data_IF_768867400329
#
_entry.id   IF_768867400329
#
_cell.length_a   1.000
_cell.length_b   1.000
_cell.length_c   1.000
_cell.angle_alpha   90.00
_cell.angle_beta   90.00
_cell.angle_gamma   90.00
#
_symmetry.space_group_name_H-M   'P 1'
#
loop_
_entity.id
_entity.type
_entity.pdbx_description
1 polymer ?
#
# COMPACT_ATOMS: atom_id res chain seq x y z
N UNK A 1 8.67 23.85 -43.36
CA UNK A 1 9.51 24.94 -41.94
C UNK A 1 8.72 25.03 -40.21
N UNK A 2 7.65 25.51 -40.42
CA UNK A 2 6.75 25.89 -38.93
C UNK A 2 6.26 24.55 -38.89
N UNK A 3 5.96 23.14 -39.51
CA UNK A 3 5.31 22.11 -38.81
C UNK A 3 6.35 21.53 -37.98
N UNK A 4 7.95 21.83 -37.87
CA UNK A 4 8.82 21.44 -37.37
C UNK A 4 9.33 22.30 -36.28
N UNK A 5 8.67 23.55 -36.42
CA UNK A 5 8.56 24.57 -35.31
C UNK A 5 7.36 23.79 -34.35
N UNK A 6 6.41 24.08 -34.78
CA UNK A 6 4.97 23.31 -34.12
C UNK A 6 5.50 21.57 -33.72
N UNK A 7 6.53 21.13 -34.04
CA UNK A 7 6.59 19.58 -34.00
C UNK A 7 7.55 20.27 -32.09
N UNK A 8 8.71 20.45 -32.23
CA UNK A 8 9.35 21.25 -31.00
C UNK A 8 8.83 21.84 -30.34
N UNK A 9 7.85 23.04 -30.38
CA UNK A 9 7.27 23.86 -29.28
C UNK A 9 6.04 22.60 -28.40
N UNK A 10 5.56 21.59 -29.40
CA UNK A 10 4.54 20.91 -28.99
C UNK A 10 5.60 19.99 -27.79
N UNK A 11 6.20 19.46 -28.35
CA UNK A 11 7.93 18.17 -27.23
C UNK A 11 8.05 19.24 -26.12
N UNK A 12 8.58 20.66 -26.39
CA UNK A 12 8.98 21.29 -25.40
C UNK A 12 7.60 21.29 -23.86
N UNK A 13 6.34 21.98 -24.55
CA UNK A 13 5.23 21.85 -23.90
C UNK A 13 4.57 20.53 -23.15
N UNK A 14 5.12 19.47 -23.77
CA UNK A 14 4.83 18.19 -23.28
C UNK A 14 5.98 17.58 -22.16
N UNK A 15 7.29 17.91 -22.18
CA UNK A 15 8.25 17.73 -21.12
C UNK A 15 8.19 18.73 -20.23
N UNK A 16 7.77 20.08 -20.23
CA UNK A 16 7.57 21.23 -19.32
C UNK A 16 6.39 20.57 -18.46
N UNK A 17 5.21 20.05 -19.21
CA UNK A 17 3.97 19.37 -18.30
C UNK A 17 4.30 18.30 -17.54
N UNK A 18 4.78 17.15 -18.36
CA UNK A 18 5.50 15.85 -17.40
C UNK A 18 6.32 16.26 -16.30
N UNK A 19 7.62 17.18 -16.20
CA UNK A 19 8.48 18.07 -15.45
C UNK A 19 7.57 18.27 -14.15
N UNK A 20 6.33 18.76 -14.32
CA UNK A 20 5.55 19.86 -13.25
C UNK A 20 4.84 18.25 -12.95
N UNK A 21 4.16 17.77 -13.41
CA UNK A 21 3.61 16.11 -13.02
C UNK A 21 5.21 15.39 -12.24
N UNK A 22 6.09 15.26 -12.53
CA UNK A 22 7.08 14.66 -11.79
C UNK A 22 7.19 15.71 -10.52
N UNK A 23 7.66 16.55 -10.67
CA UNK A 23 7.77 17.47 -9.16
C UNK A 23 6.80 17.86 -8.23
N UNK A 24 5.04 17.13 -8.94
CA UNK A 24 4.20 17.10 -7.85
C UNK A 24 4.65 15.81 -7.20
N UNK A 25 4.70 14.80 -7.74
CA UNK A 25 4.76 13.21 -7.51
C UNK A 25 6.27 13.65 -6.57
N UNK A 26 7.56 14.07 -6.43
CA UNK A 26 8.37 13.85 -5.75
C UNK A 26 8.08 15.83 -4.28
N UNK A 27 7.34 15.96 -4.85
CA UNK A 27 6.79 16.83 -3.43
C UNK A 27 5.87 16.07 -2.87
N UNK A 28 5.29 15.35 -3.26
CA UNK A 28 4.13 15.12 -2.62
C UNK A 28 4.97 13.42 -1.59
N UNK A 29 5.85 12.58 -2.61
CA UNK A 29 6.60 12.09 -1.03
C UNK A 29 7.84 12.67 -0.14
N UNK A 30 8.20 13.88 -0.59
CA UNK A 30 8.77 14.70 0.18
C UNK A 30 7.75 15.58 1.44
N UNK A 31 6.57 15.96 0.91
CA UNK A 31 5.66 16.75 1.63
C UNK A 31 5.06 15.85 3.44
N UNK A 32 5.30 14.54 3.59
CA UNK A 32 5.47 13.45 4.32
C UNK A 32 6.56 13.16 5.52
N UNK A 33 7.19 14.62 5.30
CA UNK A 33 8.33 14.55 6.21
C UNK A 33 7.72 15.01 8.12
N UNK A 34 7.63 13.57 8.45
CA UNK A 34 6.54 13.36 9.65
C UNK A 34 6.08 12.49 9.90
N UNK A 35 5.53 11.70 8.99
CA UNK A 35 4.84 10.31 8.69
C UNK A 35 6.70 9.23 8.73
N UNK A 36 6.16 8.77 10.28
CA UNK A 36 7.50 7.83 10.08
C UNK A 36 6.94 6.58 9.37
N UNK A 37 7.66 6.37 8.37
CA UNK A 37 7.34 5.21 7.56
C UNK A 37 7.16 3.73 8.11
N UNK A 38 5.62 3.51 8.37
CA UNK A 38 5.21 2.64 9.46
C UNK A 38 5.88 1.02 8.49
N UNK A 39 6.87 0.57 8.96
CA UNK A 39 7.37 -0.68 8.82
C UNK A 39 6.62 -1.94 8.26
N UNK A 40 5.83 -1.96 6.93
CA UNK A 40 4.91 -2.79 6.65
C UNK A 40 3.51 -1.95 6.64
N UNK A 41 3.05 -2.57 5.17
CA UNK A 41 1.79 -2.29 4.22
C UNK A 41 0.98 -3.46 4.42
N UNK A 42 -0.16 -3.42 4.53
CA UNK A 42 -1.20 -4.47 4.11
C UNK A 42 -1.81 -3.95 2.54
N UNK A 43 -2.04 -5.05 1.35
CA UNK A 43 -2.69 -4.62 0.23
C UNK A 43 -3.79 -5.69 0.32
N UNK A 44 -4.52 -4.52 -0.02
CA UNK A 44 -6.04 -4.88 0.15
C UNK A 44 -6.20 -6.00 -1.15
N UNK A 45 -6.72 -7.51 -1.35
CA UNK A 45 -7.21 -8.65 -1.66
C UNK A 45 -8.76 -8.72 -2.16
N UNK A 46 -9.54 -8.98 -1.44
CA UNK A 46 -10.29 -9.25 -1.42
C UNK A 46 -11.65 -8.93 -0.10
N UNK A 47 -12.55 -9.02 -0.55
CA UNK A 47 -13.56 -9.11 0.69
C UNK A 47 -14.51 -10.18 0.50
N UNK A 48 -14.60 -11.38 1.33
CA UNK A 48 -15.54 -12.78 0.55
C UNK A 48 -15.90 -13.52 1.71
N UNK A 49 -17.08 -13.91 1.94
CA UNK A 49 -17.69 -15.04 2.88
C UNK A 49 -17.22 -14.39 4.60
N UNK A 50 -17.72 -12.70 4.34
CA UNK A 50 -17.50 -12.05 5.91
C UNK A 50 -16.17 -11.85 6.31
N UNK A 51 -15.12 -12.15 5.73
CA UNK A 51 -13.70 -12.16 5.28
C UNK A 51 -12.83 -10.91 4.49
N UNK A 52 -12.02 -10.05 5.19
CA UNK A 52 -11.42 -8.98 4.24
C UNK A 52 -9.88 -10.32 4.07
N UNK A 53 -8.92 -10.04 2.90
CA UNK A 53 -8.75 -10.71 2.74
C UNK A 53 -6.80 -9.49 2.57
N UNK A 54 -5.65 -9.44 3.04
CA UNK A 54 -5.03 -8.59 2.61
C UNK A 54 -3.63 -9.62 2.39
N UNK A 55 -2.91 -8.59 1.76
CA UNK A 55 -1.10 -9.58 1.38
C UNK A 55 -0.14 -8.23 2.53
N UNK A 56 0.64 -8.98 3.02
CA UNK A 56 1.43 -7.94 4.33
C UNK A 56 2.68 -7.99 3.49
N UNK A 57 3.18 -6.90 3.12
CA UNK A 57 4.58 -6.23 3.12
C UNK A 57 5.27 -5.61 3.40
N UNK A 58 6.64 -5.70 3.97
CA UNK A 58 7.47 -5.26 5.06
C UNK A 58 8.04 -6.10 6.29
N UNK A 59 8.48 -5.40 6.73
CA UNK A 59 9.32 -5.92 7.63
C UNK A 59 8.83 -6.69 8.86
N UNK A 60 8.84 -7.70 10.01
CA UNK A 60 8.20 -8.28 10.53
C UNK A 60 7.27 -7.71 11.98
N UNK A 61 6.50 -7.76 12.29
CA UNK A 61 5.80 -6.69 13.19
C UNK A 61 5.17 -8.01 14.18
N UNK A 62 5.13 -7.52 15.95
CA UNK A 62 4.27 -8.24 16.31
C UNK A 62 3.13 -7.66 16.48
N UNK A 63 1.93 -8.40 16.25
CA UNK A 63 0.55 -8.23 16.52
C UNK A 63 -0.04 -7.97 17.75
N UNK A 64 -1.18 -7.14 18.28
CA UNK A 64 -1.62 -7.09 19.48
C UNK A 64 -2.80 -7.90 19.70
N UNK A 65 -3.34 -8.41 18.33
CA UNK A 65 -4.61 -9.47 18.35
C UNK A 65 -4.11 -10.50 17.27
N UNK A 66 -4.32 -11.58 17.32
CA UNK A 66 -4.34 -12.38 16.27
C UNK A 66 -5.05 -12.35 15.15
N UNK A 67 -4.27 -13.15 13.71
CA UNK A 67 -4.69 -12.41 12.66
C UNK A 67 -4.92 -14.01 12.12
N UNK A 68 -5.62 -14.52 11.24
CA UNK A 68 -5.02 -15.73 10.28
C UNK A 68 -4.79 -15.49 9.31
N UNK A 69 -3.57 -16.04 9.28
CA UNK A 69 -2.25 -16.14 8.01
C UNK A 69 -2.69 -17.48 7.56
N UNK A 70 -2.25 -17.60 5.96
CA UNK A 70 -1.95 -18.88 5.25
C UNK A 70 -0.71 -19.08 5.21
N UNK A 71 -0.24 -20.38 6.06
CA UNK A 71 0.98 -21.32 6.27
C UNK A 71 0.54 -22.74 5.75
N UNK A 72 1.61 -23.11 5.53
CA UNK A 72 1.55 -24.53 4.43
C UNK A 72 0.16 -24.91 4.27
N UNK A 73 -0.54 -24.46 3.13
CA UNK A 73 -1.74 -24.86 2.93
C UNK A 73 -2.98 -24.31 3.76
N UNK A 74 -2.61 -24.23 5.03
CA UNK A 74 -4.10 -23.83 6.12
C UNK A 74 -4.23 -22.38 6.46
N UNK A 75 -5.28 -21.90 7.15
CA UNK A 75 -5.24 -20.74 8.00
C UNK A 75 -5.00 -21.16 9.12
N UNK A 76 -3.85 -20.42 9.94
CA UNK A 76 -3.54 -20.88 11.09
C UNK A 76 -3.63 -19.11 11.56
N UNK A 77 -3.53 -19.00 13.05
CA UNK A 77 -3.71 -18.02 13.57
C UNK A 77 -2.39 -17.58 14.17
N UNK A 78 -2.09 -16.22 13.90
CA UNK A 78 -0.56 -16.06 14.26
C UNK A 78 -0.34 -15.10 14.91
N UNK A 79 0.43 -14.10 15.87
CA UNK A 79 0.90 -13.13 16.88
C UNK A 79 2.05 -12.23 15.99
N UNK A 80 2.65 -12.60 14.87
CA UNK A 80 3.50 -11.78 13.91
C UNK A 80 3.07 -12.19 12.63
N UNK A 81 3.59 -11.17 12.11
CA UNK A 81 3.71 -10.27 10.33
C UNK A 81 5.24 -10.67 9.93
N UNK A 82 4.72 -12.01 9.09
CA UNK A 82 6.19 -11.47 8.31
C UNK A 82 5.98 -10.66 6.78
N UNK A 83 7.31 -10.50 6.22
CA UNK A 83 6.96 -10.58 4.81
C UNK A 83 6.72 -11.39 4.09
N UNK A 84 5.39 -10.73 3.21
CA UNK A 84 5.13 -11.73 2.21
C UNK A 84 3.94 -12.73 2.12
N UNK A 85 2.95 -12.82 3.36
CA UNK A 85 2.34 -13.52 4.11
C UNK A 85 0.57 -12.94 3.59
N UNK A 86 -0.34 -13.93 3.03
CA UNK A 86 -1.39 -13.48 2.90
C UNK A 86 -1.92 -14.12 4.43
N UNK A 87 -2.70 -12.59 4.73
CA UNK A 87 -4.14 -12.46 5.74
C UNK A 87 -5.65 -12.56 5.67
N UNK A 88 -6.03 -12.96 6.70
CA UNK A 88 -7.40 -12.67 6.63
C UNK A 88 -7.81 -12.43 8.55
N UNK A 89 -8.87 -11.78 8.24
CA UNK A 89 -10.10 -11.20 9.41
C UNK A 89 -11.60 -11.32 9.48
N UNK A 90 -12.44 -11.34 10.36
CA UNK A 90 -13.66 -11.23 9.51
C UNK A 90 -14.06 -9.76 9.70
N UNK A 91 -14.93 -9.09 9.41
CA UNK A 91 -15.21 -8.31 8.52
C UNK A 91 -16.26 -7.62 8.66
N UNK A 92 -17.39 -6.50 9.19
CA UNK A 92 -18.59 -6.31 9.02
C UNK A 92 -18.88 -5.47 7.68
N UNK A 93 -17.20 -4.90 7.60
CA UNK A 93 -17.14 -3.27 6.81
C UNK A 93 -16.54 -3.19 5.64
N UNK A 94 -15.89 -4.29 5.07
CA UNK A 94 -14.71 -4.95 4.61
C UNK A 94 -13.66 -4.15 5.19
N UNK A 95 -13.04 -3.63 6.09
CA UNK A 95 -12.05 -3.42 6.18
C UNK A 95 -11.53 -3.89 7.08
N UNK A 96 -9.97 -4.22 7.08
CA UNK A 96 -8.88 -5.00 7.70
C UNK A 96 -8.18 -3.65 9.21
N UNK A 97 -8.13 -3.70 10.07
CA UNK A 97 -7.23 -3.18 10.97
C UNK A 97 -6.47 -3.78 11.86
N UNK A 98 -5.37 -4.05 11.66
CA UNK A 98 -4.14 -4.71 12.29
C UNK A 98 -3.31 -3.93 13.11
N UNK A 99 -3.73 -3.74 15.01
CA UNK A 99 -3.02 -3.10 15.57
C UNK A 99 -1.44 -4.13 15.98
N UNK A 100 -0.42 -3.12 15.45
CA UNK A 100 0.67 -3.51 15.44
C UNK A 100 1.84 -3.21 16.55
N UNK A 101 2.79 -3.39 16.77
CA UNK A 101 3.75 -2.99 18.03
C UNK A 101 4.29 -1.60 17.04
N UNK A 102 4.19 -1.19 15.99
CA UNK A 102 4.36 -0.17 15.04
C UNK A 102 3.70 0.47 14.62
N UNK A 103 2.62 0.67 14.50
CA UNK A 103 1.28 1.66 14.48
C UNK A 103 0.22 0.63 14.00
N UNK A 104 -1.13 0.83 13.61
CA UNK A 104 -2.01 0.24 13.06
C UNK A 104 -1.87 0.19 11.54
N UNK A 105 -2.04 -0.73 11.15
CA UNK A 105 -2.14 -1.30 9.55
C UNK A 105 -3.41 -1.55 8.82
N UNK A 106 -4.12 -0.98 7.84
CA UNK A 106 -5.28 -0.91 7.15
C UNK A 106 -5.50 -1.44 5.99
N UNK A 107 -6.00 -2.06 5.68
CA UNK A 107 -6.68 -2.50 4.16
C UNK A 107 -8.35 -2.73 3.89
N UNK A 108 -8.18 -1.23 2.89
CA UNK A 108 -9.73 -1.40 3.11
C UNK A 108 -9.69 -1.33 1.07
N UNK A 109 -11.44 -1.99 0.54
CA UNK A 109 -11.07 -1.40 -0.92
C UNK A 109 -10.98 0.14 -1.62
#
# INVERSE_FOLDING_TARGET
MEEFVAASLALLATLAGFGLVLASVINAEGALSGVEYQCGRLAYVAYSGGYVYAYYQGCPASLKSGVEAYVNGSWTLVDRLVDGVLVRAPSSDGRLVLETSRGALVASP
#
